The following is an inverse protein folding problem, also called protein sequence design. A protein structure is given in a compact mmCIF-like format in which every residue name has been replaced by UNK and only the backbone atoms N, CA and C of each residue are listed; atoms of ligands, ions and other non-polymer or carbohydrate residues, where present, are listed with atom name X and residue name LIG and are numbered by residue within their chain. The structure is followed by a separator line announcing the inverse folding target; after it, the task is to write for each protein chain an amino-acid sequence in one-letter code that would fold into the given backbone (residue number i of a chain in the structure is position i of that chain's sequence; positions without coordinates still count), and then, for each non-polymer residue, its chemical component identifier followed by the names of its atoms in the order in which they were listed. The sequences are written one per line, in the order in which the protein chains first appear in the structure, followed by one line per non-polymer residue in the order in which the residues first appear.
data_IF_620048768699
#
_entry.id   IF_620048768699
#
_cell.length_a   1.000
_cell.length_b   1.000
_cell.length_c   1.000
_cell.angle_alpha   90.00
_cell.angle_beta   90.00
_cell.angle_gamma   90.00
#
_symmetry.space_group_name_H-M   'P 1'
#
loop_
_entity.id
_entity.type
_entity.pdbx_description
1 polymer ?
#
# COMPACT_ATOMS: atom_id res chain seq x y z
N UNK A 1 -27.73 -73.83 -19.38
CA UNK A 1 -27.48 -73.00 -18.44
C UNK A 1 -26.71 -71.67 -18.49
N UNK A 2 -27.48 -70.53 -18.32
CA UNK A 2 -27.82 -69.04 -18.46
C UNK A 2 -26.71 -68.39 -17.31
N UNK A 3 -25.82 -67.01 -17.80
CA UNK A 3 -25.33 -66.29 -17.69
C UNK A 3 -24.15 -65.33 -18.19
N UNK A 4 -24.82 -64.56 -18.52
CA UNK A 4 -24.98 -63.00 -18.62
C UNK A 4 -22.88 -62.12 -18.84
N UNK A 5 -23.46 -60.72 -19.29
CA UNK A 5 -22.34 -59.80 -19.48
C UNK A 5 -22.47 -58.75 -20.80
N UNK A 6 -22.79 -57.68 -20.09
CA UNK A 6 -23.21 -56.23 -20.90
C UNK A 6 -21.60 -55.64 -21.86
N UNK A 7 -22.07 -54.96 -22.42
CA UNK A 7 -21.96 -53.98 -23.06
C UNK A 7 -20.55 -53.41 -23.74
N UNK A 8 -19.74 -53.85 -24.45
CA UNK A 8 -18.70 -52.88 -25.30
C UNK A 8 -19.05 -51.62 -24.61
N UNK A 9 -18.39 -50.51 -23.99
CA UNK A 9 -18.23 -49.02 -23.80
C UNK A 9 -16.92 -48.79 -24.45
N UNK A 10 -17.95 -47.97 -25.58
CA UNK A 10 -17.27 -46.73 -26.33
C UNK A 10 -16.40 -46.26 -25.72
N UNK A 11 -15.10 -45.91 -25.92
CA UNK A 11 -13.63 -45.28 -24.94
C UNK A 11 -14.07 -44.16 -24.93
N UNK A 12 -13.91 -43.24 -23.95
CA UNK A 12 -13.99 -42.22 -22.82
C UNK A 12 -13.38 -41.16 -24.17
N UNK A 13 -13.89 -40.06 -24.79
CA UNK A 13 -13.75 -39.09 -25.54
C UNK A 13 -14.69 -37.99 -25.18
N UNK A 14 -14.24 -37.15 -24.11
CA UNK A 14 -15.17 -36.57 -23.46
C UNK A 14 -15.04 -35.75 -22.47
N UNK A 15 -14.23 -35.52 -21.63
CA UNK A 15 -14.20 -34.58 -19.88
C UNK A 15 -12.87 -34.15 -19.92
N UNK A 16 -11.57 -35.05 -20.03
CA UNK A 16 -10.40 -34.84 -19.06
C UNK A 16 -9.62 -33.72 -20.08
N UNK A 17 -9.84 -33.62 -21.80
CA UNK A 17 -9.36 -32.49 -22.28
C UNK A 17 -9.09 -31.10 -22.15
N UNK A 18 -10.75 -30.80 -21.73
CA UNK A 18 -11.49 -29.59 -21.52
C UNK A 18 -11.24 -29.33 -19.64
N UNK A 19 -10.78 -30.61 -18.91
CA UNK A 19 -10.42 -30.16 -17.51
C UNK A 19 -8.89 -30.03 -17.80
N UNK A 20 -8.21 -30.17 -18.72
CA UNK A 20 -6.96 -29.78 -19.03
C UNK A 20 -6.87 -28.45 -19.65
N UNK A 21 -7.31 -28.10 -20.88
CA UNK A 21 -7.46 -26.86 -21.11
C UNK A 21 -7.61 -25.90 -19.97
N UNK A 22 -8.65 -25.73 -19.60
CA UNK A 22 -8.50 -24.59 -18.37
C UNK A 22 -7.47 -24.28 -17.18
N UNK A 23 -7.38 -26.16 -17.39
CA UNK A 23 -6.13 -25.59 -16.10
C UNK A 23 -5.00 -24.98 -16.75
N UNK A 24 -4.53 -25.26 -18.29
CA UNK A 24 -3.28 -24.80 -18.65
C UNK A 24 -3.81 -23.29 -19.22
N UNK A 25 -4.70 -22.59 -19.54
CA UNK A 25 -5.11 -21.38 -19.92
C UNK A 25 -4.91 -20.58 -17.81
N UNK A 26 -5.84 -21.37 -16.77
CA UNK A 26 -5.36 -20.61 -15.80
C UNK A 26 -3.89 -20.66 -15.14
N UNK A 27 -2.95 -21.49 -15.64
CA UNK A 27 -1.34 -21.70 -15.05
C UNK A 27 -0.68 -20.81 -16.10
N UNK A 28 -1.40 -20.78 -17.87
CA UNK A 28 -0.30 -19.58 -18.65
C UNK A 28 -0.94 -18.13 -18.12
N UNK A 29 -2.17 -18.19 -17.23
CA UNK A 29 -2.78 -16.66 -16.62
C UNK A 29 -1.48 -16.25 -15.85
N UNK A 30 -1.77 -17.29 -14.56
CA UNK A 30 -0.57 -16.97 -13.54
C UNK A 30 0.36 -16.61 -14.29
N UNK A 31 1.24 -17.37 -14.98
CA UNK A 31 2.42 -16.55 -15.35
C UNK A 31 2.57 -15.85 -16.10
N UNK A 32 1.12 -15.49 -16.59
CA UNK A 32 1.27 -14.22 -17.63
C UNK A 32 1.48 -13.02 -16.25
N UNK A 33 0.59 -13.06 -14.97
CA UNK A 33 0.48 -12.29 -13.77
C UNK A 33 1.77 -11.75 -13.00
N UNK A 34 2.39 -12.89 -13.18
CA UNK A 34 3.98 -12.66 -12.84
C UNK A 34 4.93 -12.04 -13.15
N UNK A 35 4.17 -11.67 -15.02
CA UNK A 35 4.93 -10.70 -15.44
C UNK A 35 4.79 -8.99 -15.00
N UNK A 36 4.61 -9.22 -13.34
CA UNK A 36 4.98 -7.66 -13.00
C UNK A 36 6.05 -6.81 -13.28
N UNK A 37 6.38 -6.47 -14.07
CA UNK A 37 7.69 -6.33 -14.26
C UNK A 37 8.21 -5.14 -13.57
N UNK A 38 9.70 -5.27 -13.18
CA UNK A 38 10.29 -4.78 -12.56
C UNK A 38 11.03 -3.19 -12.99
N UNK A 39 10.71 -3.03 -14.63
CA UNK A 39 11.29 -1.77 -14.95
C UNK A 39 9.92 -0.64 -15.12
N UNK A 40 8.63 -0.94 -14.69
CA UNK A 40 7.66 -0.10 -14.25
C UNK A 40 7.71 0.31 -13.03
N UNK A 41 7.71 -0.14 -12.01
CA UNK A 41 7.56 -0.24 -10.93
C UNK A 41 8.65 0.79 -10.22
N UNK A 42 9.91 1.16 -10.95
CA UNK A 42 11.07 1.81 -10.70
C UNK A 42 10.36 2.94 -11.56
N UNK A 43 9.85 3.31 -12.40
CA UNK A 43 9.62 4.31 -13.05
C UNK A 43 8.43 5.46 -12.82
N UNK A 44 7.89 4.44 -11.67
CA UNK A 44 6.58 5.19 -10.75
C UNK A 44 7.05 5.37 -9.53
N UNK A 45 8.25 5.20 -9.36
CA UNK A 45 9.03 5.61 -8.10
C UNK A 45 9.95 6.75 -8.14
N UNK A 46 9.84 7.30 -9.37
CA UNK A 46 10.61 8.84 -9.88
C UNK A 46 9.79 9.38 -10.17
N UNK A 47 8.33 9.60 -9.82
CA UNK A 47 6.83 10.12 -10.38
C UNK A 47 6.98 10.48 -8.89
N UNK A 48 6.99 9.74 -8.01
CA UNK A 48 6.37 10.25 -6.76
C UNK A 48 6.66 10.87 -6.07
N UNK A 49 6.66 11.94 -6.09
CA UNK A 49 6.77 13.31 -5.03
C UNK A 49 5.90 13.38 -3.89
N UNK A 50 5.24 11.98 -3.45
CA UNK A 50 4.11 12.03 -2.47
C UNK A 50 2.40 12.66 -2.07
N UNK A 51 1.57 11.98 -2.92
CA UNK A 51 0.87 11.05 -1.79
C UNK A 51 0.26 10.28 -2.44
N UNK A 52 1.16 9.48 -3.63
CA UNK A 52 0.46 8.39 -4.21
C UNK A 52 1.26 7.16 -3.41
N UNK A 53 2.52 7.79 -2.32
CA UNK A 53 2.56 6.11 -1.81
C UNK A 53 1.59 6.42 -0.52
N UNK A 54 1.65 4.51 -0.56
CA UNK A 54 0.74 4.25 0.79
C UNK A 54 1.82 4.44 2.11
N UNK A 55 0.86 5.52 2.75
CA UNK A 55 2.40 5.98 4.01
C UNK A 55 1.93 4.72 5.13
N UNK A 56 1.39 3.86 5.06
CA UNK A 56 0.83 2.62 6.16
C UNK A 56 2.01 1.79 5.83
N UNK A 57 2.56 1.45 4.25
CA UNK A 57 3.29 0.54 3.86
C UNK A 57 4.34 0.50 4.31
N UNK A 58 5.03 2.56 3.77
CA UNK A 58 6.54 2.91 4.04
C UNK A 58 6.65 2.78 5.62
N UNK A 59 6.21 3.15 6.42
CA UNK A 59 5.84 2.48 7.48
C UNK A 59 6.36 1.70 8.12
N UNK A 60 5.84 0.39 7.82
CA UNK A 60 5.93 -1.15 8.12
C UNK A 60 7.00 -1.49 7.17
N UNK A 61 7.76 -1.08 6.63
CA UNK A 61 9.07 -1.30 6.03
C UNK A 61 10.24 -0.64 6.71
N UNK A 62 9.96 0.74 7.40
CA UNK A 62 10.84 1.80 8.12
C UNK A 62 11.29 1.55 9.61
N UNK A 63 9.70 0.96 9.82
CA UNK A 63 9.13 0.84 11.86
C UNK A 63 10.52 0.35 12.66
N UNK A 64 11.40 -0.93 11.76
CA UNK A 64 12.27 -1.49 12.21
C UNK A 64 13.77 -0.53 12.67
N UNK A 65 14.32 0.29 11.83
CA UNK A 65 14.73 1.40 12.09
C UNK A 65 14.81 2.02 12.43
N UNK A 66 13.65 2.83 13.00
CA UNK A 66 13.43 4.21 13.56
C UNK A 66 13.12 4.08 15.20
N UNK A 67 13.70 3.06 15.51
CA UNK A 67 13.62 3.18 16.85
C UNK A 67 12.03 2.86 17.55
N UNK A 68 11.71 3.45 18.50
CA UNK A 68 10.55 3.80 19.29
C UNK A 68 9.67 5.17 18.78
N UNK A 69 8.51 4.91 17.46
CA UNK A 69 7.72 5.70 17.55
C UNK A 69 6.89 6.35 18.49
N UNK A 70 6.87 7.65 18.85
CA UNK A 70 5.67 7.99 19.84
C UNK A 70 4.86 9.41 18.91
N UNK A 71 3.71 9.65 19.70
CA UNK A 71 3.42 10.71 19.41
C UNK A 71 2.80 11.21 21.17
N UNK A 72 3.32 12.77 21.09
CA UNK A 72 3.15 13.19 22.34
C UNK A 72 2.12 14.44 21.87
N UNK A 73 0.80 14.87 22.59
CA UNK A 73 0.30 16.28 22.54
C UNK A 73 0.87 16.82 23.18
N UNK A 74 1.03 18.27 23.04
CA UNK A 74 1.07 19.13 24.45
C UNK A 74 0.58 20.44 23.88
N UNK A 75 0.01 21.34 25.56
CA UNK A 75 -0.36 22.69 24.90
C UNK A 75 0.68 23.68 24.70
N UNK A 76 1.52 23.44 24.01
CA UNK A 76 2.47 24.63 24.26
C UNK A 76 2.42 25.23 23.00
N UNK A 77 2.46 26.34 22.60
CA UNK A 77 1.98 27.47 21.87
C UNK A 77 3.12 28.38 20.81
N UNK A 78 3.12 28.95 19.99
CA UNK A 78 4.32 30.20 19.57
C UNK A 78 4.31 31.22 20.80
N UNK A 79 2.77 31.18 20.95
CA UNK A 79 2.40 32.68 22.03
C UNK A 79 2.99 32.36 23.78
N UNK A 80 3.05 31.02 23.74
CA UNK A 80 3.85 31.07 25.31
C UNK A 80 4.82 31.60 25.81
N UNK A 81 5.16 32.31 26.81
CA UNK A 81 5.80 32.93 27.52
C UNK A 81 6.19 34.64 26.63
N UNK A 82 5.16 34.95 26.07
CA UNK A 82 5.12 36.04 25.14
C UNK A 82 3.93 37.18 25.50
N UNK A 83 4.18 38.48 25.26
CA UNK A 83 5.52 38.88 25.21
C UNK A 83 6.37 39.40 26.18
N UNK A 84 7.93 39.44 25.48
CA UNK A 84 8.87 39.54 27.17
C UNK A 84 8.63 40.87 27.06
N UNK A 85 10.10 41.61 27.14
CA UNK A 85 10.62 42.90 27.55
C UNK A 85 10.53 43.67 26.39
N UNK A 86 10.33 43.48 25.26
CA UNK A 86 10.22 44.10 24.15
C UNK A 86 9.09 44.19 23.62
N UNK A 87 8.27 45.20 22.84
CA UNK A 87 7.33 44.94 21.86
C UNK A 87 7.54 44.34 20.83
N UNK A 88 6.43 43.34 20.74
CA UNK A 88 6.47 42.56 19.41
C UNK A 88 4.95 42.47 18.67
N UNK A 89 4.96 42.57 17.18
CA UNK A 89 3.76 42.16 16.36
C UNK A 89 3.29 40.81 16.30
N UNK A 90 2.87 40.38 17.34
CA UNK A 90 1.65 39.22 17.76
C UNK A 90 0.18 38.99 17.77
N UNK A 91 -0.46 38.10 16.78
CA UNK A 91 -2.15 37.85 16.86
C UNK A 91 -2.24 36.81 18.22
N UNK A 92 -2.33 37.59 19.33
CA UNK A 92 -3.38 36.98 19.91
C UNK A 92 -4.62 36.41 19.95
N UNK A 93 -5.11 36.22 18.75
CA UNK A 93 -6.71 36.16 18.59
C UNK A 93 -6.43 34.31 18.00
N UNK A 94 -5.62 34.35 17.46
CA UNK A 94 -4.80 32.52 16.61
C UNK A 94 -3.62 32.61 16.90
N UNK A 95 -3.23 31.28 18.20
CA UNK A 95 -1.89 31.43 18.50
C UNK A 95 -0.65 30.74 17.30
N UNK A 96 -1.66 30.02 16.23
CA UNK A 96 -0.59 29.04 15.08
C UNK A 96 -0.74 30.50 13.37
N UNK A 97 -0.44 31.38 14.05
CA UNK A 97 -0.80 32.46 12.86
C UNK A 97 1.34 32.29 12.53
N UNK A 98 1.17 32.44 11.01
CA UNK A 98 2.88 31.98 10.71
C UNK A 98 4.14 33.44 11.51
N UNK A 99 2.92 34.52 11.42
CA UNK A 99 3.24 36.25 12.30
C UNK A 99 3.99 35.21 13.61
N UNK A 100 3.32 34.57 14.73
CA UNK A 100 3.80 34.46 15.48
C UNK A 100 4.84 33.53 15.86
N UNK A 101 4.89 32.59 14.83
CA UNK A 101 5.98 31.59 14.46
C UNK A 101 7.51 32.55 13.62
N UNK A 102 7.32 33.39 13.28
CA UNK A 102 8.84 33.77 12.59
C UNK A 102 9.26 35.09 13.65
N UNK A 103 10.78 34.83 14.04
CA UNK A 103 11.38 35.77 14.71
C UNK A 103 11.79 36.27 13.57
N UNK A 104 11.62 37.94 14.69
CA UNK A 104 11.95 39.17 13.90
C UNK A 104 12.89 40.20 14.54
#
# INVERSE_FOLDING_TARGET
MVLSGSAVQLKGFGSEALRSSRKRLMAAWRSASERNTPRLRRRLASLAKKPLLDFARCLEIQRPYLGPVKGYYTEWTPLTDRPGLFPEDLDTSDPWQFRNVLVR
#
